data_IF_016021033112
#
_entry.id   IF_016021033112
#
_cell.length_a   1.000
_cell.length_b   1.000
_cell.length_c   1.000
_cell.angle_alpha   90.00
_cell.angle_beta   90.00
_cell.angle_gamma   90.00
#
_symmetry.space_group_name_H-M   'P 1'
#
loop_
_entity.id
_entity.type
_entity.pdbx_description
1 polymer ?
#
# COMPACT_ATOMS: atom_id res chain seq x y z
N UNK A 1 15.43 36.06 -64.13
CA UNK A 1 15.38 37.57 -63.53
C UNK A 1 15.37 37.77 -62.42
N UNK A 2 16.84 36.80 -61.67
CA UNK A 2 18.17 37.43 -61.84
C UNK A 2 17.86 38.74 -61.09
N UNK A 3 18.04 39.08 -59.82
CA UNK A 3 19.36 39.24 -59.28
C UNK A 3 19.62 39.53 -57.87
N UNK A 4 20.70 38.92 -57.47
CA UNK A 4 21.61 38.52 -55.89
C UNK A 4 22.29 40.28 -56.47
N UNK A 5 22.42 40.96 -55.86
CA UNK A 5 23.81 41.41 -54.50
C UNK A 5 24.07 42.77 -53.48
N UNK A 6 24.69 42.25 -52.62
CA UNK A 6 24.89 43.04 -51.62
C UNK A 6 25.50 44.15 -52.09
N UNK A 7 25.93 45.75 -50.99
CA UNK A 7 27.55 45.31 -50.74
C UNK A 7 27.66 45.25 -48.95
N UNK A 8 28.52 44.99 -48.58
CA UNK A 8 28.91 45.46 -47.36
C UNK A 8 29.26 46.66 -46.88
N UNK A 9 29.41 46.38 -44.73
CA UNK A 9 29.32 47.82 -44.39
C UNK A 9 29.28 47.70 -42.45
N UNK A 10 30.10 46.98 -41.87
CA UNK A 10 31.02 47.01 -40.98
C UNK A 10 30.15 47.82 -39.69
N UNK A 11 30.97 47.03 -38.21
CA UNK A 11 31.16 47.50 -36.94
C UNK A 11 29.79 47.83 -36.38
N UNK A 12 29.31 46.98 -34.73
CA UNK A 12 30.19 46.90 -33.85
C UNK A 12 29.62 46.95 -32.88
N UNK A 13 28.52 46.03 -32.20
CA UNK A 13 28.35 46.52 -30.76
C UNK A 13 28.19 45.15 -30.26
N UNK A 14 29.29 45.32 -29.23
CA UNK A 14 29.72 44.60 -27.91
C UNK A 14 28.42 44.42 -27.04
N UNK A 15 27.32 43.18 -26.77
CA UNK A 15 26.56 43.30 -26.01
C UNK A 15 27.00 42.34 -25.07
N UNK A 16 27.82 43.16 -24.08
CA UNK A 16 27.82 42.25 -22.92
C UNK A 16 26.69 41.37 -22.38
N UNK A 17 26.82 40.00 -22.30
CA UNK A 17 26.00 39.39 -21.63
C UNK A 17 26.71 39.06 -20.41
N UNK A 18 25.97 39.74 -19.36
CA UNK A 18 26.15 39.02 -17.73
C UNK A 18 26.30 37.56 -17.22
N UNK A 19 27.35 37.21 -17.23
CA UNK A 19 26.93 36.04 -16.72
C UNK A 19 26.15 36.21 -15.02
N UNK A 20 24.90 35.30 -15.38
CA UNK A 20 24.17 35.03 -14.06
C UNK A 20 25.46 34.70 -12.99
N UNK A 21 25.77 35.06 -11.93
CA UNK A 21 25.86 34.87 -10.61
C UNK A 21 25.57 33.63 -10.28
N UNK A 22 26.63 32.21 -10.28
CA UNK A 22 26.14 31.00 -9.59
C UNK A 22 24.93 31.29 -8.16
N UNK A 23 23.49 30.97 -8.76
CA UNK A 23 22.96 30.37 -7.24
C UNK A 23 23.53 29.38 -6.68
N UNK A 24 23.92 30.04 -4.92
CA UNK A 24 24.42 29.13 -4.14
C UNK A 24 23.31 28.45 -3.94
N UNK A 25 23.53 27.23 -4.22
CA UNK A 25 23.20 26.07 -3.23
C UNK A 25 22.98 25.78 -2.07
N UNK A 26 21.78 26.49 -1.16
CA UNK A 26 21.90 26.33 -0.09
C UNK A 26 22.16 25.04 0.53
N UNK A 27 22.60 24.53 1.45
CA UNK A 27 22.97 23.52 1.76
C UNK A 27 21.12 23.32 2.84
N UNK A 28 20.34 22.71 2.66
CA UNK A 28 19.00 23.11 2.92
C UNK A 28 19.06 21.99 4.00
N UNK A 29 19.31 22.47 5.05
CA UNK A 29 19.23 21.62 6.67
C UNK A 29 17.71 21.13 6.66
N UNK A 30 17.28 19.95 5.63
CA UNK A 30 16.49 18.75 5.76
C UNK A 30 16.02 18.70 6.64
N UNK A 31 15.40 19.01 7.97
CA UNK A 31 14.64 18.27 9.20
C UNK A 31 14.29 16.99 8.77
N UNK A 32 15.03 16.20 9.81
CA UNK A 32 14.25 14.90 9.12
C UNK A 32 13.14 14.64 8.79
N UNK A 33 12.59 13.92 8.00
CA UNK A 33 11.22 13.80 7.60
C UNK A 33 10.43 12.88 8.65
N UNK A 34 9.45 13.77 9.07
CA UNK A 34 8.39 13.40 10.69
C UNK A 34 7.62 11.77 9.70
N UNK A 35 7.49 11.47 10.78
CA UNK A 35 7.12 9.89 10.82
C UNK A 35 5.73 10.22 10.37
N UNK A 36 5.00 9.39 9.81
CA UNK A 36 3.10 9.27 9.17
C UNK A 36 2.89 10.67 8.56
N UNK A 37 1.68 10.09 8.15
CA UNK A 37 1.01 11.42 7.27
C UNK A 37 0.84 12.89 8.66
N UNK A 38 0.34 14.27 7.46
CA UNK A 38 -0.04 15.26 8.44
C UNK A 38 -0.87 15.03 9.39
N UNK A 39 -1.09 15.67 10.08
CA UNK A 39 -2.06 15.56 11.53
C UNK A 39 -3.79 15.36 10.89
N UNK A 40 -3.99 14.16 11.63
CA UNK A 40 -5.38 14.08 10.92
C UNK A 40 -6.66 15.14 11.00
N UNK A 41 -6.29 15.91 12.11
CA UNK A 41 -7.09 17.30 12.17
C UNK A 41 -6.97 18.07 10.92
N UNK A 42 -5.55 18.37 10.46
CA UNK A 42 -5.32 19.21 9.55
C UNK A 42 -5.87 18.57 8.18
N UNK A 43 -5.70 17.35 7.75
CA UNK A 43 -6.25 16.08 6.69
C UNK A 43 -7.69 16.34 6.42
N UNK A 44 -8.90 16.56 7.86
CA UNK A 44 -9.77 16.20 7.57
C UNK A 44 -10.69 17.85 7.04
N UNK A 45 -9.59 19.02 7.41
CA UNK A 45 -10.20 20.32 6.81
C UNK A 45 -9.82 20.70 5.87
N UNK A 46 -8.66 20.18 5.19
CA UNK A 46 -8.35 19.88 4.06
C UNK A 46 -9.05 19.21 3.06
N UNK A 47 -9.69 18.47 3.52
CA UNK A 47 -11.04 17.49 2.98
C UNK A 47 -12.11 17.38 2.90
N UNK A 48 -12.33 18.30 4.11
CA UNK A 48 -14.16 18.92 4.17
C UNK A 48 -14.93 18.44 3.16
N UNK A 49 -14.91 19.12 1.77
CA UNK A 49 -15.64 19.37 0.68
C UNK A 49 -15.58 17.30 0.10
N UNK A 50 -14.61 16.77 0.16
CA UNK A 50 -14.52 15.89 -0.39
C UNK A 50 -15.39 14.89 0.05
N UNK A 51 -14.80 14.72 1.75
CA UNK A 51 -16.02 14.19 2.80
C UNK A 51 -17.53 14.60 2.29
N UNK A 52 -18.07 15.64 2.34
CA UNK A 52 -19.54 16.29 2.26
C UNK A 52 -19.67 15.54 0.75
N UNK A 53 -18.77 15.58 -0.39
CA UNK A 53 -19.15 14.70 -1.63
C UNK A 53 -19.50 13.81 -1.43
N UNK A 54 -18.33 12.93 -0.89
CA UNK A 54 -18.64 11.43 -0.89
C UNK A 54 -19.87 11.23 0.11
N UNK A 55 -20.00 11.78 1.50
CA UNK A 55 -20.82 11.38 2.33
C UNK A 55 -22.48 11.51 1.46
N UNK A 56 -22.45 12.89 0.99
CA UNK A 56 -23.99 12.98 -0.35
C UNK A 56 -24.24 12.07 -1.15
N UNK A 57 -22.95 11.66 -1.22
CA UNK A 57 -23.16 10.60 -2.90
C UNK A 57 -23.89 9.20 -2.18
N UNK A 58 -23.09 9.06 -1.01
CA UNK A 58 -23.63 7.64 -0.22
C UNK A 58 -24.60 7.84 -0.02
N UNK A 59 -25.33 8.56 0.53
CA UNK A 59 -26.72 8.86 0.61
C UNK A 59 -27.95 8.90 -0.52
N UNK A 60 -27.74 9.49 -1.26
CA UNK A 60 -27.98 10.03 -3.18
C UNK A 60 -27.98 8.67 -3.65
N UNK A 61 -27.60 7.87 -3.48
CA UNK A 61 -27.04 6.33 -4.13
C UNK A 61 -28.42 5.75 -4.72
N UNK A 62 -29.31 5.48 -3.84
CA UNK A 62 -30.82 5.14 -4.30
C UNK A 62 -31.48 5.57 -4.90
N UNK A 63 -31.36 6.77 -5.31
CA UNK A 63 -32.30 8.12 -5.72
C UNK A 63 -31.89 8.65 -7.38
N UNK A 64 -30.19 7.64 -7.80
CA UNK A 64 -29.95 8.17 -9.00
C UNK A 64 -30.89 7.43 -10.01
N UNK A 65 -30.94 8.42 -11.21
CA UNK A 65 -31.68 8.36 -12.53
C UNK A 65 -30.95 6.78 -13.36
N UNK A 66 -29.40 6.82 -13.25
CA UNK A 66 -28.84 5.97 -13.69
C UNK A 66 -28.40 4.59 -12.95
N UNK A 67 -28.75 3.44 -13.14
CA UNK A 67 -28.56 2.09 -12.27
C UNK A 67 -26.97 2.18 -11.33
N UNK A 68 -26.70 2.37 -10.22
CA UNK A 68 -25.54 1.70 -9.33
C UNK A 68 -25.15 0.36 -9.83
N UNK A 69 -23.75 0.05 -9.80
CA UNK A 69 -23.18 -0.70 -10.36
C UNK A 69 -23.66 -1.68 -9.07
N UNK A 70 -23.69 -3.13 -9.20
CA UNK A 70 -24.20 -4.07 -8.38
C UNK A 70 -25.67 -4.07 -7.43
N UNK A 71 -26.43 -3.01 -7.90
CA UNK A 71 -27.65 -2.98 -7.52
C UNK A 71 -28.49 -4.22 -8.25
N UNK A 72 -29.40 -5.32 -7.94
CA UNK A 72 -29.92 -5.51 -8.46
C UNK A 72 -31.41 -4.94 -9.13
N UNK A 73 -31.68 -5.94 -10.09
CA UNK A 73 -32.85 -5.16 -10.94
C UNK A 73 -33.86 -5.28 -9.74
N UNK A 74 -35.43 -4.22 -9.44
CA UNK A 74 -36.32 -4.33 -9.10
C UNK A 74 -36.45 -4.74 -7.34
N UNK A 75 -35.22 -4.28 -6.76
CA UNK A 75 -35.12 -4.32 -5.57
C UNK A 75 -36.10 -3.68 -4.88
N UNK A 76 -36.47 -3.85 -3.72
CA UNK A 76 -37.39 -3.39 -2.71
C UNK A 76 -36.89 -1.97 -2.40
N UNK A 77 -37.48 -1.35 -1.61
CA UNK A 77 -37.08 0.02 -0.81
C UNK A 77 -36.01 -0.21 0.03
N UNK A 78 -34.87 0.67 -0.06
CA UNK A 78 -33.87 0.65 0.80
C UNK A 78 -34.22 0.46 2.74
N UNK A 79 -33.89 -0.19 3.46
CA UNK A 79 -34.14 0.15 4.57
C UNK A 79 -33.16 1.49 5.65
N UNK A 80 -33.13 1.41 6.69
CA UNK A 80 -32.12 2.02 7.41
C UNK A 80 -31.35 1.87 8.62
N UNK A 81 -29.95 1.47 8.85
CA UNK A 81 -29.42 1.14 9.67
C UNK A 81 -28.33 2.14 10.40
N UNK A 82 -28.62 1.96 11.45
CA UNK A 82 -27.13 2.77 12.06
C UNK A 82 -26.32 1.84 13.38
N UNK A 83 -25.26 1.91 13.46
CA UNK A 83 -24.49 1.33 14.70
C UNK A 83 -23.37 1.79 14.58
N UNK A 84 -23.37 1.71 16.28
CA UNK A 84 -22.35 2.01 17.19
C UNK A 84 -20.97 1.30 17.16
N UNK A 85 -19.87 1.41 16.52
CA UNK A 85 -18.75 0.43 16.04
C UNK A 85 -17.32 1.23 17.33
N UNK A 86 -17.24 0.75 18.25
CA UNK A 86 -16.37 1.10 19.19
C UNK A 86 -14.54 0.86 18.43
N UNK A 87 -13.65 1.65 18.99
CA UNK A 87 -12.42 1.99 18.19
C UNK A 87 -11.29 1.88 19.13
N UNK A 88 -10.19 1.22 19.16
CA UNK A 88 -9.04 1.09 19.79
C UNK A 88 -7.83 1.55 18.68
N UNK A 89 -8.09 2.44 18.61
CA UNK A 89 -6.68 2.71 17.28
C UNK A 89 -5.43 2.85 17.69
N UNK A 90 -4.53 2.24 17.12
CA UNK A 90 -2.83 2.96 17.70
C UNK A 90 -2.26 4.00 17.68
N UNK A 91 -1.99 4.93 18.87
CA UNK A 91 -1.62 5.98 19.33
C UNK A 91 -0.11 6.31 18.11
N UNK A 92 -0.13 7.31 16.95
CA UNK A 92 0.98 7.63 16.24
C UNK A 92 1.89 7.43 16.83
N UNK A 93 2.57 7.78 18.01
CA UNK A 93 4.13 7.89 18.68
C UNK A 93 3.78 6.57 19.05
N UNK A 94 3.44 5.67 19.35
CA UNK A 94 3.49 4.69 19.42
C UNK A 94 4.08 3.69 18.40
N UNK A 95 3.04 3.94 17.21
CA UNK A 95 3.58 3.22 16.06
C UNK A 95 5.18 3.73 15.25
N UNK A 96 5.36 5.40 16.12
CA UNK A 96 6.99 5.94 15.31
C UNK A 96 7.70 5.13 15.78
N UNK A 97 7.77 4.90 17.17
CA UNK A 97 8.34 4.08 18.29
C UNK A 97 8.63 3.10 17.71
N UNK A 98 7.94 1.96 17.58
CA UNK A 98 7.73 0.35 17.06
C UNK A 98 7.97 0.47 15.64
N UNK A 99 7.52 1.42 14.91
CA UNK A 99 8.44 1.47 13.40
C UNK A 99 10.30 1.13 13.19
N UNK A 100 10.99 2.08 14.49
CA UNK A 100 12.26 2.14 14.89
C UNK A 100 13.07 1.08 15.44
N UNK A 101 11.99 -0.33 15.82
CA UNK A 101 11.96 -1.37 16.80
C UNK A 101 12.17 -2.31 15.52
N UNK A 102 11.14 -2.50 14.17
CA UNK A 102 10.75 -3.56 13.93
C UNK A 102 11.80 -3.67 12.30
N UNK A 103 12.26 -2.52 12.08
CA UNK A 103 13.16 -2.57 10.99
C UNK A 103 14.62 -2.33 11.35
N UNK A 104 15.43 -2.62 10.59
CA UNK A 104 17.07 -2.82 10.80
C UNK A 104 17.66 -3.23 9.66
N UNK A 105 18.64 -2.40 9.31
CA UNK A 105 19.04 -2.48 8.11
C UNK A 105 20.10 -4.02 8.10
N UNK A 106 19.44 -3.97 6.75
CA UNK A 106 19.98 -5.68 6.37
C UNK A 106 18.85 -6.68 6.50
N UNK A 107 17.72 -6.67 7.12
CA UNK A 107 16.83 -7.51 8.02
C UNK A 107 15.51 -7.15 6.80
N UNK A 108 15.76 -8.03 5.34
CA UNK A 108 14.75 -7.78 4.91
C UNK A 108 13.70 -9.58 4.99
N UNK A 109 14.20 -10.60 5.33
CA UNK A 109 13.69 -11.80 5.60
C UNK A 109 12.79 -11.86 6.40
N UNK A 110 12.22 -13.53 7.18
CA UNK A 110 12.08 -13.74 8.52
C UNK A 110 12.78 -13.29 9.49
N UNK A 111 11.75 -13.10 10.74
CA UNK A 111 12.93 -12.34 11.70
C UNK A 111 13.00 -13.89 12.19
N UNK A 112 14.43 -14.36 13.03
CA UNK A 112 14.40 -15.37 14.35
C UNK A 112 13.08 -15.34 15.05
N UNK A 113 13.27 -16.62 16.34
CA UNK A 113 12.00 -16.30 17.29
C UNK A 113 12.65 -15.46 18.57
N UNK A 114 13.98 -15.41 18.73
CA UNK A 114 14.75 -14.98 19.31
C UNK A 114 14.51 -13.02 19.44
N UNK A 115 14.53 -12.72 18.29
CA UNK A 115 13.85 -11.30 17.64
C UNK A 115 12.71 -10.72 17.86
N UNK A 116 11.99 -11.93 17.23
CA UNK A 116 10.45 -11.95 17.87
C UNK A 116 10.01 -12.08 18.82
N UNK A 117 10.74 -12.54 19.81
CA UNK A 117 10.64 -12.12 21.52
C UNK A 117 10.93 -11.14 22.12
N UNK A 118 12.47 -10.40 21.85
CA UNK A 118 12.49 -9.69 21.98
C UNK A 118 11.74 -8.24 21.19
N UNK A 119 11.39 -8.00 20.47
CA UNK A 119 10.20 -6.85 19.76
C UNK A 119 9.03 -7.49 20.77
N UNK A 120 8.46 -8.75 20.99
CA UNK A 120 7.58 -8.84 22.36
C UNK A 120 7.62 -8.23 23.55
N UNK A 121 8.74 -8.59 23.82
CA UNK A 121 9.00 -8.01 24.70
C UNK A 121 9.16 -6.40 25.41
N UNK A 122 9.45 -5.59 24.20
CA UNK A 122 9.77 -4.24 24.04
C UNK A 122 8.17 -3.45 24.25
N UNK A 123 7.43 -4.57 23.71
CA UNK A 123 6.23 -3.81 23.28
C UNK A 123 5.09 -4.04 24.34
N UNK A 124 5.74 -4.95 25.43
CA UNK A 124 4.78 -4.92 26.60
C UNK A 124 4.40 -3.67 27.22
N UNK A 125 2.88 -3.76 27.95
CA UNK A 125 2.80 -2.76 28.17
C UNK A 125 2.60 -1.05 27.22
N UNK A 126 2.38 -1.69 25.61
CA UNK A 126 2.54 -0.27 24.83
C UNK A 126 1.07 -0.84 24.19
N UNK A 127 0.14 0.58 23.30
CA UNK A 127 -0.70 0.01 22.87
C UNK A 127 -0.81 -0.78 21.26
N UNK A 128 0.26 -1.12 21.18
CA UNK A 128 0.58 -2.00 20.22
C UNK A 128 0.62 -3.33 20.20
N UNK A 129 0.01 -4.29 19.67
CA UNK A 129 0.71 -5.90 19.82
C UNK A 129 1.51 -6.82 19.29
N UNK A 130 2.31 -7.21 18.93
CA UNK A 130 3.23 -7.80 18.63
C UNK A 130 2.74 -8.24 16.93
N UNK A 131 1.15 -8.83 16.41
CA UNK A 131 0.98 -9.23 15.29
C UNK A 131 1.08 -7.70 14.73
N UNK A 132 0.45 -6.29 15.13
CA UNK A 132 0.37 -4.94 14.85
C UNK A 132 1.99 -4.94 14.23
N UNK A 133 2.64 -5.04 15.12
CA UNK A 133 4.09 -4.68 15.09
C UNK A 133 4.94 -5.95 14.10
N UNK A 134 4.53 -6.61 13.97
CA UNK A 134 4.95 -7.99 12.42
C UNK A 134 4.31 -7.29 11.32
N UNK A 135 3.24 -6.82 11.45
CA UNK A 135 2.39 -6.36 10.03
C UNK A 135 2.95 -4.99 9.83
N UNK A 136 3.64 -3.77 10.65
CA UNK A 136 4.04 -2.77 10.68
C UNK A 136 5.44 -2.63 10.15
N UNK A 137 5.61 -3.72 10.16
CA UNK A 137 7.35 -4.41 9.78
C UNK A 137 7.44 -4.52 8.39
N UNK A 138 5.88 -5.31 7.60
CA UNK A 138 6.00 -5.63 6.06
C UNK A 138 5.63 -4.31 5.66
N UNK A 139 5.11 -3.57 6.24
CA UNK A 139 4.71 -2.38 5.74
C UNK A 139 5.73 -1.27 5.31
N UNK A 140 6.44 -1.26 6.24
CA UNK A 140 7.93 -0.62 6.22
C UNK A 140 8.81 -1.06 5.15
N UNK A 141 9.04 -1.97 5.40
CA UNK A 141 9.76 -3.24 4.21
C UNK A 141 9.64 -2.61 3.15
N UNK A 142 8.08 -3.07 2.73
CA UNK A 142 7.45 -2.70 0.97
C UNK A 142 7.90 -1.39 0.77
N UNK A 143 7.43 -0.75 1.92
CA UNK A 143 7.71 1.12 1.41
C UNK A 143 9.63 1.39 1.07
N UNK A 144 10.06 0.77 1.91
CA UNK A 144 11.78 0.93 1.81
C UNK A 144 12.26 0.31 0.74
N UNK A 145 11.49 -1.13 -0.11
CA UNK A 145 12.31 -1.12 -1.33
C UNK A 145 11.48 -0.34 -2.56
N UNK A 146 10.47 -0.09 -2.07
CA UNK A 146 9.62 0.90 -3.32
C UNK A 146 10.57 2.39 -3.74
N UNK A 147 10.78 2.41 -2.53
CA UNK A 147 11.48 4.08 -2.58
C UNK A 147 13.41 4.00 -2.58
N UNK A 148 13.67 3.09 -1.96
CA UNK A 148 15.21 2.70 -2.26
C UNK A 148 15.54 1.94 -3.63
N UNK A 149 14.41 1.74 -4.63
CA UNK A 149 14.93 0.86 -5.63
C UNK A 149 15.64 1.74 -6.85
N UNK A 150 15.51 3.18 -7.13
CA UNK A 150 16.49 3.66 -8.36
C UNK A 150 17.94 4.12 -7.40
N UNK A 151 17.61 4.39 -6.06
CA UNK A 151 19.00 4.68 -5.21
C UNK A 151 19.80 2.52 -5.48
N UNK A 152 18.98 1.83 -5.44
CA UNK A 152 19.66 0.48 -5.81
C UNK A 152 20.62 0.26 -7.49
N UNK A 153 19.63 0.74 -8.13
CA UNK A 153 19.75 0.67 -9.42
C UNK A 153 20.99 1.38 -9.72
N UNK A 154 21.12 3.06 -9.25
CA UNK A 154 22.29 3.48 -9.57
C UNK A 154 23.80 2.75 -8.75
N UNK A 155 23.67 1.89 -8.24
CA UNK A 155 24.87 1.02 -7.72
C UNK A 155 25.05 -0.19 -8.38
N UNK A 156 24.24 -0.56 -9.52
CA UNK A 156 24.26 -2.17 -10.28
C UNK A 156 25.54 -2.45 -10.73
N UNK A 157 26.42 -1.77 -11.21
CA UNK A 157 27.85 -2.03 -11.54
C UNK A 157 28.31 -2.43 -10.06
N UNK A 158 28.47 -1.62 -8.97
CA UNK A 158 29.35 -1.57 -7.50
C UNK A 158 28.77 -3.39 -7.26
N UNK A 159 27.67 -3.24 -7.41
CA UNK A 159 26.91 -4.63 -6.92
C UNK A 159 27.37 -5.96 -7.37
N UNK A 160 27.54 -5.85 -9.08
CA UNK A 160 27.99 -6.70 -9.65
C UNK A 160 29.74 -7.04 -9.53
N UNK A 161 30.06 -6.18 -9.36
CA UNK A 161 31.62 -6.42 -9.45
C UNK A 161 31.62 -7.00 -7.89
N UNK A 162 31.08 -6.56 -7.06
CA UNK A 162 31.35 -7.11 -5.74
C UNK A 162 30.77 -8.49 -5.73
N UNK A 163 30.36 -9.43 -6.41
CA UNK A 163 29.60 -10.17 -6.66
C UNK A 163 30.46 -11.10 -7.47
N UNK A 164 31.04 -10.54 -8.86
CA UNK A 164 32.03 -11.29 -10.10
C UNK A 164 33.48 -11.86 -8.80
N UNK A 165 33.63 -10.71 -7.28
CA UNK A 165 34.61 -10.88 -6.46
C UNK A 165 33.54 -11.79 -5.60
N UNK A 166 33.00 -12.58 -5.51
CA UNK A 166 32.80 -14.06 -5.05
C UNK A 166 31.15 -13.09 -3.27
N UNK A 167 30.94 -12.05 -3.31
CA UNK A 167 30.56 -11.73 -2.16
C UNK A 167 28.99 -12.38 -2.78
N UNK A 168 28.44 -13.07 -1.78
CA UNK A 168 26.80 -13.52 -2.00
C UNK A 168 25.87 -12.41 -1.85
N UNK A 169 24.93 -12.90 -2.20
CA UNK A 169 23.69 -12.29 -2.75
C UNK A 169 23.19 -11.44 -1.39
N UNK A 170 22.76 -12.26 -0.25
CA UNK A 170 22.60 -12.25 1.05
C UNK A 170 23.30 -11.22 1.70
N UNK A 171 24.93 -11.36 1.15
CA UNK A 171 25.60 -10.37 1.94
C UNK A 171 26.04 -9.13 1.64
N UNK A 172 25.41 -8.84 0.17
CA UNK A 172 25.38 -8.11 -0.62
C UNK A 172 24.35 -7.29 -0.18
N UNK A 173 23.15 -7.90 0.43
CA UNK A 173 21.59 -7.34 0.82
C UNK A 173 22.26 -6.88 2.44
N UNK A 174 22.93 -7.26 3.10
CA UNK A 174 23.08 -6.39 4.19
C UNK A 174 23.98 -5.53 4.17
N UNK A 175 25.27 -5.60 3.60
CA UNK A 175 26.05 -4.75 3.41
C UNK A 175 25.48 -3.59 2.48
N UNK A 176 24.79 -3.60 1.77
CA UNK A 176 23.91 -2.61 0.87
C UNK A 176 22.47 -2.18 0.89
N UNK A 177 22.11 -2.44 2.30
CA UNK A 177 20.09 -2.19 2.92
C UNK A 177 19.58 -2.57 1.81
N UNK A 178 19.48 -3.34 0.83
CA UNK A 178 18.55 -3.64 -0.12
C UNK A 178 17.64 -5.04 -0.43
N UNK A 179 16.61 -5.25 -0.14
CA UNK A 179 15.93 -6.32 -0.49
C UNK A 179 16.95 -7.58 -1.46
N UNK A 180 17.69 -8.99 -0.93
CA UNK A 180 17.80 -9.55 -1.72
C UNK A 180 17.90 -10.25 -2.93
N UNK A 181 16.69 -10.38 -3.14
CA UNK A 181 15.84 -10.59 -4.51
C UNK A 181 15.98 -9.25 -5.37
N UNK A 182 15.79 -8.32 -4.76
CA UNK A 182 16.30 -6.96 -6.17
C UNK A 182 17.59 -6.91 -6.26
N UNK A 183 18.28 -7.07 -5.27
CA UNK A 183 19.97 -7.09 -5.62
C UNK A 183 20.72 -8.00 -6.42
N UNK A 184 19.74 -9.24 -6.27
CA UNK A 184 19.99 -10.35 -7.58
C UNK A 184 19.23 -10.51 -8.95
N UNK A 185 18.77 -9.42 -9.14
CA UNK A 185 18.00 -9.14 -10.18
C UNK A 185 18.99 -7.98 -10.77
N UNK A 186 19.12 -7.12 -10.13
CA UNK A 186 20.03 -6.12 -10.86
C UNK A 186 21.20 -6.67 -10.92
N UNK A 187 22.08 -7.68 -10.14
CA UNK A 187 23.23 -7.92 -10.68
C UNK A 187 23.05 -8.98 -12.21
N UNK A 188 22.16 -9.77 -12.38
CA UNK A 188 22.24 -10.49 -13.55
C UNK A 188 21.51 -8.98 -14.77
N UNK A 189 20.72 -8.47 -14.49
CA UNK A 189 20.50 -7.04 -15.85
C UNK A 189 22.10 -7.04 -15.53
N UNK A 190 23.03 -6.71 -14.87
CA UNK A 190 24.20 -5.53 -15.34
C UNK A 190 25.18 -6.89 -15.55
N UNK A 191 24.92 -8.31 -15.88
CA UNK A 191 25.46 -9.51 -16.41
C UNK A 191 24.71 -9.43 -17.62
N UNK A 192 24.26 -8.15 -18.44
CA UNK A 192 23.16 -8.38 -19.51
C UNK A 192 21.72 -9.13 -19.47
N UNK A 193 21.91 -9.75 -18.70
CA UNK A 193 20.08 -10.38 -18.92
C UNK A 193 18.83 -9.80 -18.95
N UNK A 194 18.39 -10.16 -20.10
CA UNK A 194 16.86 -9.10 -20.16
C UNK A 194 15.70 -9.73 -19.15
N UNK A 195 15.16 -8.42 -18.26
CA UNK A 195 14.13 -9.03 -17.87
C UNK A 195 13.20 -10.40 -18.18
N UNK A 196 12.26 -10.75 -19.13
CA UNK A 196 11.97 -11.78 -19.42
C UNK A 196 12.72 -12.84 -19.31
N UNK A 197 14.21 -13.14 -19.42
CA UNK A 197 14.83 -14.53 -19.00
C UNK A 197 14.85 -14.52 -17.55
N UNK A 198 15.44 -13.31 -16.89
CA UNK A 198 15.45 -13.01 -15.56
C UNK A 198 13.88 -13.93 -14.71
N UNK A 199 12.95 -13.63 -15.59
CA UNK A 199 11.32 -13.58 -14.54
C UNK A 199 11.61 -15.30 -14.75
N UNK A 200 11.66 -15.73 -16.20
CA UNK A 200 11.81 -16.98 -16.39
C UNK A 200 12.96 -18.07 -16.25
N UNK A 201 13.90 -17.41 -15.59
CA UNK A 201 14.52 -18.76 -15.36
C UNK A 201 14.18 -18.03 -13.50
N UNK A 202 13.54 -17.40 -12.94
CA UNK A 202 13.15 -17.46 -11.30
C UNK A 202 12.29 -18.18 -11.47
N UNK A 203 11.16 -18.46 -11.96
CA UNK A 203 9.91 -19.25 -12.32
C UNK A 203 10.96 -20.79 -12.09
N UNK A 204 11.60 -21.23 -13.01
CA UNK A 204 12.43 -22.18 -13.38
C UNK A 204 13.60 -22.23 -12.84
N UNK A 205 14.22 -22.34 -11.39
CA UNK A 205 15.54 -22.08 -10.53
C UNK A 205 16.76 -23.49 -11.80
N UNK A 206 15.72 -24.38 -11.83
CA UNK A 206 16.95 -25.45 -12.49
C UNK A 206 17.58 -24.52 -13.80
N UNK A 207 17.16 -23.92 -14.48
CA UNK A 207 17.83 -23.14 -15.72
C UNK A 207 18.93 -22.39 -14.93
N UNK A 208 18.79 -22.16 -13.82
CA UNK A 208 20.35 -21.65 -13.29
C UNK A 208 21.35 -22.52 -13.16
N UNK A 209 22.56 -21.65 -13.65
CA UNK A 209 23.86 -22.60 -13.50
C UNK A 209 24.38 -22.60 -11.92
N UNK A 210 24.76 -23.53 -11.39
CA UNK A 210 25.21 -23.86 -9.83
C UNK A 210 24.94 -22.96 -9.21
N UNK A 211 25.72 -21.56 -8.96
CA UNK A 211 26.23 -20.63 -8.43
C UNK A 211 24.77 -19.45 -8.18
N UNK A 212 24.75 -19.54 -9.61
CA UNK A 212 23.16 -18.42 -9.59
C UNK A 212 21.93 -19.22 -8.70
N UNK A 213 21.80 -20.28 -8.87
CA UNK A 213 20.97 -21.43 -8.39
C UNK A 213 20.79 -21.42 -6.27
N UNK A 214 22.23 -21.66 -6.16
CA UNK A 214 22.57 -21.46 -4.11
C UNK A 214 22.09 -20.05 -4.48
N UNK A 215 22.70 -18.74 -4.77
CA UNK A 215 22.71 -17.40 -4.91
C UNK A 215 21.04 -17.52 -4.67
N UNK A 216 19.64 -17.82 -5.84
CA UNK A 216 18.63 -17.52 -6.18
C UNK A 216 18.08 -18.33 -5.03
N UNK A 217 18.07 -19.57 -4.66
CA UNK A 217 18.07 -20.15 -2.99
C UNK A 217 18.01 -19.32 -1.60
N UNK A 218 19.12 -18.70 -1.57
CA UNK A 218 19.52 -18.49 -0.49
C UNK A 218 18.69 -16.65 -0.39
N UNK A 219 18.92 -15.88 -1.95
CA UNK A 219 17.93 -14.72 -1.20
C UNK A 219 16.55 -15.00 -1.30
N UNK A 220 15.59 -15.76 -1.70
CA UNK A 220 14.71 -16.23 -1.97
C UNK A 220 14.61 -16.42 -0.86
N UNK A 221 14.96 -17.52 0.37
CA UNK A 221 14.75 -17.49 1.85
C UNK A 221 14.69 -16.30 2.70
N UNK A 222 15.85 -15.15 2.31
CA UNK A 222 16.03 -14.18 3.32
C UNK A 222 15.35 -12.57 2.74
N UNK A 223 14.30 -13.33 1.39
CA UNK A 223 13.31 -11.82 0.96
C UNK A 223 12.29 -12.28 1.48
N UNK A 224 11.56 -11.85 2.67
CA UNK A 224 10.20 -11.98 2.52
C UNK A 224 9.05 -11.22 2.43
N UNK A 225 10.36 -9.86 1.90
CA UNK A 225 9.18 -8.42 0.83
C UNK A 225 8.80 -9.03 -0.37
N UNK A 226 9.63 -10.03 -1.03
CA UNK A 226 9.45 -10.57 -2.35
C UNK A 226 8.90 -11.85 -2.43
N UNK A 227 8.74 -12.18 -1.21
CA UNK A 227 8.21 -13.64 -1.15
C UNK A 227 7.13 -13.72 0.18
N UNK A 228 6.22 -13.26 -0.04
CA UNK A 228 5.13 -12.78 1.26
C UNK A 228 4.22 -14.15 0.84
N UNK A 229 4.47 -15.39 1.77
CA UNK A 229 3.65 -16.56 1.71
C UNK A 229 2.50 -16.22 1.68
N UNK A 230 1.38 -16.38 0.39
CA UNK A 230 0.11 -15.71 0.46
C UNK A 230 -0.69 -16.93 0.56
N UNK A 231 -0.13 -18.00 0.83
CA UNK A 231 -1.79 -19.18 0.94
C UNK A 231 -2.53 -19.32 2.18
N UNK A 232 -1.47 -19.60 3.47
CA UNK A 232 -2.03 -19.44 5.13
C UNK A 232 -2.96 -17.82 5.22
N UNK A 233 -2.12 -16.47 4.34
CA UNK A 233 -2.72 -15.58 4.83
C UNK A 233 -4.49 -15.00 3.83
N UNK A 234 -4.48 -16.01 2.75
CA UNK A 234 -5.33 -16.25 1.63
C UNK A 234 -6.99 -16.44 2.60
N UNK A 235 -6.67 -17.55 3.42
CA UNK A 235 -8.15 -18.72 3.44
C UNK A 235 -8.32 -17.63 4.65
N UNK A 236 -7.27 -16.97 6.05
CA UNK A 236 -7.27 -16.31 6.60
C UNK A 236 -8.38 -14.82 6.19
N UNK A 237 -7.93 -14.23 5.22
CA UNK A 237 -8.96 -13.02 4.49
C UNK A 237 -10.12 -13.48 4.34
N UNK A 238 -9.94 -14.53 3.28
CA UNK A 238 -11.50 -15.06 3.12
C UNK A 238 -12.30 -15.41 4.37
N UNK A 239 -12.02 -15.80 5.46
CA UNK A 239 -13.44 -15.90 6.67
C UNK A 239 -13.12 -14.89 7.35
N UNK A 240 -11.82 -13.73 7.14
CA UNK A 240 -12.62 -12.83 7.83
C UNK A 240 -13.78 -11.85 7.14
N UNK A 241 -13.50 -11.48 5.80
CA UNK A 241 -14.49 -10.89 4.74
C UNK A 241 -15.96 -12.00 5.13
N UNK A 242 -16.15 -13.06 5.79
CA UNK A 242 -17.13 -14.32 5.83
C UNK A 242 -17.83 -13.46 7.03
N UNK A 243 -16.98 -13.63 8.18
CA UNK A 243 -17.26 -13.04 9.68
C UNK A 243 -17.97 -11.77 9.51
N UNK A 244 -17.38 -10.60 9.08
CA UNK A 244 -17.89 -9.45 8.84
C UNK A 244 -18.94 -9.33 8.01
N UNK A 245 -19.60 -10.13 6.84
CA UNK A 245 -20.46 -9.87 6.11
C UNK A 245 -21.63 -10.90 6.85
N UNK A 246 -21.19 -11.81 7.65
CA UNK A 246 -22.16 -12.70 8.82
C UNK A 246 -23.00 -11.62 9.70
N UNK A 247 -22.32 -10.44 10.33
CA UNK A 247 -22.33 -9.49 11.26
C UNK A 247 -23.55 -8.82 10.82
N UNK A 248 -23.07 -8.12 9.90
CA UNK A 248 -24.07 -7.04 9.15
C UNK A 248 -25.44 -7.77 8.50
N UNK A 249 -25.40 -9.52 7.65
CA UNK A 249 -26.92 -9.81 7.42
C UNK A 249 -27.59 -10.61 8.81
N UNK A 250 -27.01 -10.92 10.09
CA UNK A 250 -27.08 -11.22 11.12
C UNK A 250 -28.44 -9.73 11.68
N UNK A 251 -27.41 -8.97 11.44
CA UNK A 251 -28.97 -7.51 11.82
C UNK A 251 -29.76 -6.88 10.78
N UNK A 252 -29.81 -7.99 9.95
CA UNK A 252 -31.01 -7.85 9.34
C UNK A 252 -30.34 -6.74 7.96
N UNK A 253 -29.29 -6.23 7.49
CA UNK A 253 -28.74 -5.24 6.49
C UNK A 253 -28.74 -6.15 5.33
N UNK A 254 -29.18 -6.04 4.78
CA UNK A 254 -28.85 -6.35 2.64
C UNK A 254 -27.53 -5.79 2.07
N UNK A 255 -26.77 -6.66 1.76
CA UNK A 255 -25.62 -6.65 0.98
C UNK A 255 -25.55 -7.64 -0.03
N UNK A 256 -24.36 -6.99 -0.67
CA UNK A 256 -23.74 -8.29 -2.00
C UNK A 256 -22.29 -8.14 -1.32
N UNK A 257 -21.85 -9.54 -1.61
CA UNK A 257 -20.32 -10.11 -1.34
C UNK A 257 -19.52 -10.13 -2.58
N UNK A 258 -18.25 -9.92 -2.04
CA UNK A 258 -17.80 -9.86 -3.62
C UNK A 258 -17.76 -10.82 -4.45
N UNK A 259 -17.84 -12.22 -4.03
CA UNK A 259 -17.83 -13.28 -5.36
C UNK A 259 -18.96 -13.25 -6.41
N UNK A 260 -19.64 -12.82 -5.50
CA UNK A 260 -21.43 -12.24 -6.33
C UNK A 260 -21.33 -11.67 -7.06
N UNK A 261 -20.57 -10.15 -6.99
CA UNK A 261 -20.53 -8.80 -8.18
C UNK A 261 -19.54 -9.52 -8.82
N UNK A 262 -18.03 -10.23 -8.71
CA UNK A 262 -16.72 -10.93 -9.19
C UNK A 262 -17.59 -11.31 -10.49
N UNK A 263 -18.61 -12.36 -10.33
CA UNK A 263 -19.36 -13.24 -11.07
C UNK A 263 -20.28 -12.46 -12.30
N UNK A 264 -20.70 -11.67 -11.71
CA UNK A 264 -21.61 -10.48 -12.31
C UNK A 264 -20.91 -9.76 -13.72
N UNK A 265 -20.04 -9.29 -12.94
CA UNK A 265 -19.21 -8.11 -13.64
C UNK A 265 -18.46 -9.15 -15.30
N UNK A 266 -17.83 -10.11 -14.31
CA UNK A 266 -17.18 -10.99 -15.75
C UNK A 266 -18.03 -11.56 -16.37
N UNK A 267 -19.19 -11.52 -16.39
CA UNK A 267 -20.00 -12.01 -17.33
C UNK A 267 -20.66 -10.66 -17.99
N UNK A 268 -20.78 -9.85 -17.42
CA UNK A 268 -21.34 -8.61 -18.03
C UNK A 268 -20.04 -7.76 -19.10
N UNK A 269 -18.61 -7.50 -18.68
CA UNK A 269 -18.25 -6.85 -19.18
C UNK A 269 -16.37 -7.72 -18.91
N UNK A 270 -16.43 -9.22 -18.65
CA UNK A 270 -15.02 -10.07 -19.35
C UNK A 270 -14.13 -9.73 -18.75
N UNK A 271 -14.46 -9.01 -17.03
CA UNK A 271 -13.58 -8.98 -16.19
C UNK A 271 -14.43 -7.82 -15.03
N UNK A 272 -14.13 -8.48 -13.59
CA UNK A 272 -14.55 -7.47 -12.60
C UNK A 272 -13.93 -6.13 -12.93
N UNK A 273 -15.09 -5.35 -12.27
CA UNK A 273 -14.31 -3.69 -12.27
C UNK A 273 -14.22 -2.90 -10.69
N UNK A 274 -15.50 -3.32 -9.98
CA UNK A 274 -15.63 -2.55 -8.74
C UNK A 274 -15.74 -3.69 -8.21
N UNK A 275 -15.20 -4.13 -6.94
CA UNK A 275 -15.40 -5.18 -6.25
C UNK A 275 -15.06 -5.14 -4.81
N UNK A 276 -15.73 -4.16 -3.90
CA UNK A 276 -15.39 -4.02 -2.50
C UNK A 276 -16.13 -5.77 -1.77
N UNK A 277 -15.44 -5.32 -0.76
CA UNK A 277 -15.35 -7.13 -0.05
C UNK A 277 -17.44 -7.36 0.30
N UNK A 278 -17.80 -6.17 0.92
CA UNK A 278 -19.09 -5.90 0.95
C UNK A 278 -19.72 -4.72 0.35
N UNK A 279 -20.73 -4.90 -0.42
CA UNK A 279 -21.68 -3.69 -1.01
C UNK A 279 -22.91 -3.51 0.03
N UNK A 280 -23.20 -2.55 0.40
CA UNK A 280 -24.97 -2.60 0.93
C UNK A 280 -25.89 -2.32 0.45
N UNK A 281 -27.05 -2.54 0.23
CA UNK A 281 -28.23 -2.51 -0.08
C UNK A 281 -29.34 -1.23 0.42
N UNK A 282 -28.86 -1.34 2.06
CA UNK A 282 -29.56 -0.75 2.61
C UNK A 282 -28.98 0.85 2.73
N UNK A 283 -29.38 1.66 3.44
CA UNK A 283 -28.67 2.73 4.03
C UNK A 283 -28.19 2.35 5.41
N UNK A 284 -26.46 2.63 5.86
CA UNK A 284 -26.10 2.14 6.35
C UNK A 284 -24.92 2.92 7.08
N UNK A 285 -25.45 3.98 8.21
CA UNK A 285 -24.43 4.30 9.34
C UNK A 285 -23.71 4.12 10.17
N UNK A 286 -22.52 4.28 10.00
CA UNK A 286 -21.19 3.38 11.91
C UNK A 286 -20.81 4.97 12.09
N UNK A 287 -20.93 5.08 13.27
CA UNK A 287 -20.03 6.03 14.51
C UNK A 287 -20.55 7.56 13.61
N UNK A 288 -22.09 7.59 12.98
CA UNK A 288 -22.47 8.83 12.62
C UNK A 288 -21.90 9.17 11.47
N UNK A 289 -21.95 7.78 10.54
CA UNK A 289 -20.76 8.66 9.07
C UNK A 289 -21.75 7.23 8.00
N UNK A 290 -21.96 8.17 6.89
CA UNK A 290 -22.91 6.89 6.17
C UNK A 290 -21.35 5.98 5.44
N UNK A 291 -22.24 4.47 5.43
CA UNK A 291 -21.28 3.87 4.96
C UNK A 291 -22.00 2.68 3.60
N UNK A 292 -21.87 3.14 2.41
CA UNK A 292 -22.12 2.21 1.26
C UNK A 292 -21.73 0.95 0.72
N UNK A 293 -20.46 1.18 1.55
CA UNK A 293 -19.29 -0.19 0.91
C UNK A 293 -18.36 -0.32 2.04
N UNK A 294 -17.94 -1.82 2.35
CA UNK A 294 -16.77 -2.11 3.28
C UNK A 294 -15.96 -2.88 2.36
N UNK A 295 -14.33 -2.36 2.78
CA UNK A 295 -13.56 -3.25 2.56
C UNK A 295 -12.48 -3.90 3.87
N UNK A 296 -12.54 -5.12 3.39
CA UNK A 296 -11.86 -5.85 4.86
C UNK A 296 -10.10 -6.40 4.67
N UNK A 297 -9.32 -5.44 5.36
CA UNK A 297 -7.74 -5.67 5.61
C UNK A 297 -7.56 -6.83 6.47
N UNK A 298 -6.82 -7.84 5.96
CA UNK A 298 -6.29 -8.45 7.18
C UNK A 298 -4.78 -8.38 7.45
N UNK A 299 -4.51 -7.13 7.55
CA UNK A 299 -3.26 -6.63 7.99
C UNK A 299 -3.38 -5.34 8.99
N UNK A 300 -2.80 -4.96 9.79
CA UNK A 300 -2.62 -3.40 10.38
C UNK A 300 -2.30 -2.46 9.51
N UNK A 301 -3.43 -1.34 9.87
CA UNK A 301 -3.21 -0.27 8.95
C UNK A 301 -2.46 0.46 9.54
N UNK A 302 -1.27 0.94 8.76
CA UNK A 302 -0.18 1.96 9.31
C UNK A 302 -0.82 2.79 8.22
N UNK A 303 0.06 4.04 9.49
CA UNK A 303 0.30 5.88 8.79
C UNK A 303 1.69 5.40 8.04
N UNK A 304 1.73 4.75 6.57
CA UNK A 304 2.83 4.27 5.89
C UNK A 304 2.94 5.40 4.39
N UNK A 305 3.39 6.42 3.96
CA UNK A 305 2.94 7.10 2.54
C UNK A 305 2.90 6.17 1.68
N UNK A 306 3.73 4.57 1.34
CA UNK A 306 3.13 4.12 0.50
C UNK A 306 2.40 2.93 0.49
N UNK A 307 1.50 2.91 1.80
CA UNK A 307 0.72 1.97 1.58
C UNK A 307 -0.61 2.99 2.05
N UNK A 308 -0.40 4.36 2.14
CA UNK A 308 -1.58 5.18 2.15
C UNK A 308 -2.19 5.33 0.99
N UNK A 309 -1.09 5.96 0.07
CA UNK A 309 -0.94 5.78 -1.39
C UNK A 309 -1.79 4.83 -2.11
N UNK A 310 -1.24 3.93 -1.72
CA UNK A 310 -2.22 2.19 -2.55
C UNK A 310 -3.50 2.18 -2.01
N UNK A 311 -3.71 2.92 -0.43
CA UNK A 311 -5.30 2.49 0.04
C UNK A 311 -5.83 3.58 -0.98
N UNK A 312 -5.58 4.59 -0.73
CA UNK A 312 -5.81 5.88 -1.26
C UNK A 312 -7.14 5.62 -2.57
N UNK A 313 -6.15 5.20 -3.72
CA UNK A 313 -5.98 4.88 -4.87
C UNK A 313 -7.16 3.74 -5.02
N UNK A 314 -7.24 2.49 -4.16
CA UNK A 314 -8.14 1.93 -4.32
C UNK A 314 -9.58 2.16 -3.69
N UNK A 315 -9.84 3.22 -2.34
CA UNK A 315 -10.64 3.55 -2.03
C UNK A 315 -11.70 4.32 -3.47
N UNK A 316 -11.08 5.47 -3.69
CA UNK A 316 -11.36 6.34 -5.02
C UNK A 316 -12.12 5.68 -5.93
N UNK A 317 -12.17 4.60 -6.50
CA UNK A 317 -12.67 3.73 -7.05
C UNK A 317 -14.46 3.94 -6.67
N UNK A 318 -13.72 3.33 -5.57
CA UNK A 318 -15.08 3.37 -4.52
C UNK A 318 -16.28 4.45 -4.54
N UNK A 319 -15.41 5.40 -4.31
CA UNK A 319 -15.77 6.58 -3.64
C UNK A 319 -16.43 6.97 -5.00
N UNK A 320 -16.00 6.82 -5.93
CA UNK A 320 -16.50 7.82 -7.60
C UNK A 320 -17.64 7.15 -7.71
N UNK A 321 -18.24 5.66 -7.00
CA UNK A 321 -19.14 4.98 -7.73
C UNK A 321 -20.67 4.86 -6.81
N UNK A 322 -19.84 4.74 -5.21
CA UNK A 322 -21.15 4.40 -4.15
C UNK A 322 -20.80 5.64 -3.15
N UNK A 323 -19.50 6.54 -3.39
CA UNK A 323 -19.69 7.57 -1.92
C UNK A 323 -19.17 6.94 -1.09
N UNK A 324 -19.33 7.31 0.14
CA UNK A 324 -18.60 7.49 1.23
C UNK A 324 -18.49 5.61 1.71
N UNK A 325 -18.06 5.86 2.52
CA UNK A 325 -17.75 3.89 2.51
C UNK A 325 -16.59 3.73 3.97
N UNK A 326 -16.68 2.21 4.34
CA UNK A 326 -15.09 1.77 5.35
C UNK A 326 -14.24 0.88 4.72
N UNK A 327 -13.27 0.91 5.32
CA UNK A 327 -12.35 0.05 5.93
C UNK A 327 -12.41 -0.95 7.48
N UNK A 328 -12.49 -1.76 7.20
CA UNK A 328 -12.35 -2.70 8.73
C UNK A 328 -10.80 -3.26 8.33
N UNK A 329 -9.73 -2.71 9.37
CA UNK A 329 -8.50 -3.91 9.51
C UNK A 329 -9.00 -4.53 10.73
N UNK A 330 -8.87 -6.03 10.44
CA UNK A 330 -8.52 -7.32 11.59
C UNK A 330 -7.34 -6.88 12.66
N UNK A 331 -6.70 -6.65 12.37
CA UNK A 331 -4.99 -6.06 13.36
C UNK A 331 -5.59 -4.42 13.72
N UNK A 332 -6.66 -3.91 13.65
CA UNK A 332 -6.50 -2.27 13.65
C UNK A 332 -5.84 -1.61 13.43
N UNK A 333 -5.67 0.02 13.36
CA UNK A 333 -5.32 0.79 12.34
C UNK A 333 -4.60 1.84 13.50
N UNK A 334 -3.36 2.62 12.70
CA UNK A 334 -2.75 4.14 13.27
C UNK A 334 -4.12 5.25 13.58
N UNK A 335 -4.34 5.74 14.43
CA UNK A 335 -5.42 6.99 14.86
C UNK A 335 -4.69 7.96 14.13
N UNK A 336 -3.59 8.26 13.52
CA UNK A 336 -3.22 9.02 12.76
C UNK A 336 -3.59 8.88 10.87
N UNK A 337 -4.04 7.52 10.90
CA UNK A 337 -4.63 7.22 8.88
C UNK A 337 -5.68 8.02 9.00
N UNK A 338 -5.77 8.76 7.86
CA UNK A 338 -6.83 9.29 6.94
C UNK A 338 -6.79 8.88 5.37
N UNK A 339 -8.04 8.41 4.99
CA UNK A 339 -8.26 8.35 3.65
C UNK A 339 -9.61 9.34 3.94
N UNK A 340 -9.79 10.52 2.94
CA UNK A 340 -11.03 11.04 2.55
C UNK A 340 -12.25 10.16 2.21
N UNK A 341 -13.34 10.48 2.74
CA UNK A 341 -14.56 9.78 2.45
C UNK A 341 -14.68 8.17 2.52
N UNK A 342 -13.81 7.84 4.16
CA UNK A 342 -13.47 6.50 4.25
C UNK A 342 -13.60 6.60 5.64
N UNK A 343 -14.54 5.75 6.19
CA UNK A 343 -14.66 5.77 7.92
C UNK A 343 -13.54 4.26 8.36
N UNK A 344 -12.59 4.44 9.03
CA UNK A 344 -11.52 3.39 9.51
C UNK A 344 -12.01 2.91 10.69
N UNK A 345 -12.76 1.26 10.77
CA UNK A 345 -12.69 0.28 11.62
C UNK A 345 -11.70 -0.53 11.68
N UNK A 346 -11.69 -0.86 13.60
CA UNK A 346 -10.91 -1.82 13.84
C UNK A 346 -12.50 -3.49 14.18
N UNK A 347 -11.44 -4.70 14.42
CA UNK A 347 -12.21 -5.76 14.36
C UNK A 347 -12.98 -5.84 15.75
N UNK A 348 -12.77 -4.74 16.65
CA UNK A 348 -13.27 -5.06 17.53
C UNK A 348 -14.49 -5.79 18.34
N UNK A 349 -15.39 -5.45 17.32
CA UNK A 349 -16.73 -5.75 17.86
C UNK A 349 -16.91 -7.46 16.80
N UNK A 350 -16.35 -7.97 16.24
CA UNK A 350 -16.73 -8.99 15.65
C UNK A 350 -15.86 -10.20 16.46
N UNK A 351 -16.71 -11.58 16.22
CA UNK A 351 -15.85 -12.54 17.10
C UNK A 351 -14.96 -13.25 15.98
N UNK A 352 -13.92 -13.00 16.37
CA UNK A 352 -12.55 -13.57 15.71
C UNK A 352 -12.16 -15.33 15.92
N UNK A 353 -13.07 -15.51 17.06
CA UNK A 353 -13.06 -16.71 17.43
C UNK A 353 -12.27 -17.73 16.33
N UNK A 354 -12.77 -17.92 15.15
CA UNK A 354 -13.19 -19.34 14.21
C UNK A 354 -11.73 -18.99 13.25
N UNK A 355 -10.84 -18.03 13.28
CA UNK A 355 -9.73 -17.24 13.07
C UNK A 355 -8.50 -17.35 13.80
N UNK A 356 -9.08 -18.53 15.18
CA UNK A 356 -7.65 -18.77 16.34
C UNK A 356 -6.84 -20.29 15.41
#
# INVERSE_FOLDING_TARGET
MSDQRSPRGNNGGRGRRRRGSGGNRGNNNRRPKRYGGPPIADARVRSADAIADANAKAEGRFERDEPVMGFPEGMEAPGRFSFEWPLTPVPLATEEETAGLVVRKGEFGWLPDARVDEIGAKLKGKAMSLEQALSLRSALLQQKTVYSHYRMQSRGKALRAAYDDGVSIVELSKRFDFPPMNIFRTVLAEKGWGKTKIKESFKDPKRLKEREREEFEAAEAADRVSNVDQSESAGAADLFEEILADWFEDQGVRLRRQPEMVKEQSKEHGRPIKTPDLLFLDHVEINGEPVAWIDAKHFYGADVEFQRKKMAKQMNRYIEEWGAGAIVYRHGFCANLFIPGVTLLDAGPLDLSPLK
#
